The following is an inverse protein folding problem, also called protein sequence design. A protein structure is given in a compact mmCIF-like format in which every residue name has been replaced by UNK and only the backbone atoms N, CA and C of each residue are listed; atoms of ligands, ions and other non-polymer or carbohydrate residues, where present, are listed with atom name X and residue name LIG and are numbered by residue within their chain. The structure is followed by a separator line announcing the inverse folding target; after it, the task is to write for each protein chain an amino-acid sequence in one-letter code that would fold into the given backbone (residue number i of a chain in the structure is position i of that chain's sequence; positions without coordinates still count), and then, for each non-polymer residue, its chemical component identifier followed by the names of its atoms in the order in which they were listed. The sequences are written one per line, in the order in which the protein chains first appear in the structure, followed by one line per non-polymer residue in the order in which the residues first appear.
data_IF_100021120735
#
_entry.id   IF_100021120735
#
_cell.length_a   1.000
_cell.length_b   1.000
_cell.length_c   1.000
_cell.angle_alpha   90.00
_cell.angle_beta   90.00
_cell.angle_gamma   90.00
#
_symmetry.space_group_name_H-M   'P 1'
#
loop_
_entity.id
_entity.type
_entity.pdbx_description
1 polymer ?
#
# COMPACT_ATOMS: atom_id res chain seq x y z
N UNK A 1 -8.18 -34.48 -36.80
CA UNK A 1 -9.29 -34.48 -36.18
C UNK A 1 -9.41 -32.68 -35.98
N UNK A 2 -10.55 -32.44 -36.29
CA UNK A 2 -10.72 -30.35 -36.86
C UNK A 2 -11.16 -30.60 -35.17
N UNK A 3 -10.43 -30.08 -34.37
CA UNK A 3 -11.26 -29.48 -32.53
C UNK A 3 -11.85 -27.95 -33.20
N UNK A 4 -13.09 -27.86 -33.52
CA UNK A 4 -13.72 -26.91 -33.73
C UNK A 4 -15.16 -26.78 -32.65
N UNK A 5 -14.81 -27.45 -31.05
CA UNK A 5 -14.91 -27.10 -30.00
C UNK A 5 -14.63 -25.61 -29.19
N UNK A 6 -15.45 -24.52 -29.79
CA UNK A 6 -14.59 -23.47 -28.69
C UNK A 6 -15.61 -22.93 -27.54
N UNK A 7 -16.20 -23.81 -27.26
CA UNK A 7 -17.47 -24.03 -26.13
C UNK A 7 -16.33 -24.10 -24.54
N UNK A 8 -17.07 -23.28 -23.99
CA UNK A 8 -16.06 -23.43 -22.44
C UNK A 8 -15.66 -24.93 -21.66
N UNK A 9 -15.25 -25.61 -21.27
CA UNK A 9 -15.51 -26.67 -20.44
C UNK A 9 -16.35 -26.60 -19.04
N UNK A 10 -16.83 -27.63 -19.12
CA UNK A 10 -18.43 -27.99 -17.49
C UNK A 10 -17.74 -29.26 -16.96
N UNK A 11 -17.91 -28.82 -15.82
CA UNK A 11 -18.49 -30.27 -15.11
C UNK A 11 -18.85 -31.36 -15.61
N UNK A 12 -19.47 -31.61 -15.98
CA UNK A 12 -19.79 -32.75 -17.42
C UNK A 12 -18.58 -33.29 -18.01
N UNK A 13 -17.95 -32.45 -18.58
CA UNK A 13 -16.60 -32.53 -19.22
C UNK A 13 -15.35 -33.66 -18.75
N UNK A 14 -15.56 -32.77 -16.95
CA UNK A 14 -14.53 -33.56 -16.26
C UNK A 14 -15.41 -35.10 -15.65
N UNK A 15 -16.83 -34.72 -15.70
CA UNK A 15 -17.15 -35.97 -15.01
C UNK A 15 -16.74 -37.39 -16.26
N UNK A 16 -17.36 -36.94 -17.58
CA UNK A 16 -16.77 -37.59 -18.46
C UNK A 16 -15.46 -38.47 -18.61
N UNK A 17 -14.71 -37.31 -18.63
CA UNK A 17 -13.17 -38.06 -18.20
C UNK A 17 -12.66 -38.40 -17.36
N UNK A 18 -13.16 -38.37 -16.05
CA UNK A 18 -12.97 -39.03 -14.52
C UNK A 18 -13.83 -40.11 -14.10
N UNK A 19 -14.84 -40.60 -15.38
CA UNK A 19 -15.43 -41.89 -15.37
C UNK A 19 -16.36 -41.43 -13.43
N UNK A 20 -16.99 -40.17 -13.17
CA UNK A 20 -17.66 -40.02 -11.58
C UNK A 20 -18.60 -38.90 -12.14
N UNK A 21 -19.72 -39.49 -11.43
CA UNK A 21 -20.88 -38.36 -11.39
C UNK A 21 -20.73 -37.46 -11.25
N UNK A 22 -20.94 -35.99 -11.59
CA UNK A 22 -20.63 -34.90 -11.66
C UNK A 22 -20.88 -34.09 -10.43
N UNK A 23 -21.83 -34.74 -9.94
CA UNK A 23 -22.38 -34.19 -8.16
C UNK A 23 -20.69 -34.57 -7.55
N UNK A 24 -20.34 -35.58 -7.65
CA UNK A 24 -18.80 -36.16 -6.74
C UNK A 24 -17.59 -34.92 -7.10
N UNK A 25 -17.85 -34.89 -8.73
CA UNK A 25 -16.68 -33.96 -8.84
C UNK A 25 -16.40 -32.18 -8.60
N UNK A 26 -18.16 -32.07 -8.56
CA UNK A 26 -18.47 -31.32 -7.76
C UNK A 26 -17.69 -30.52 -6.33
N UNK A 27 -18.29 -31.93 -5.54
CA UNK A 27 -17.81 -32.00 -4.59
C UNK A 27 -16.08 -31.80 -4.09
N UNK A 28 -15.69 -33.11 -5.22
CA UNK A 28 -13.80 -32.77 -4.84
C UNK A 28 -13.53 -31.45 -5.13
N UNK A 29 -13.68 -30.64 -6.58
CA UNK A 29 -13.37 -29.74 -6.78
C UNK A 29 -13.74 -28.60 -5.70
N UNK A 30 -14.75 -28.32 -5.08
CA UNK A 30 -15.07 -27.84 -4.12
C UNK A 30 -14.55 -27.97 -2.82
N UNK A 31 -13.52 -29.01 -2.70
CA UNK A 31 -12.77 -29.66 -1.49
C UNK A 31 -13.92 -29.56 -0.35
N UNK A 32 -15.49 -30.12 -1.01
CA UNK A 32 -16.51 -30.51 -0.14
C UNK A 32 -16.67 -32.33 0.19
N UNK A 33 -17.03 -32.75 1.94
CA UNK A 33 -17.31 -33.73 1.92
C UNK A 33 -16.67 -35.28 1.59
N UNK A 34 -17.00 -36.15 1.79
CA UNK A 34 -16.23 -37.12 2.19
C UNK A 34 -16.31 -38.34 1.15
N UNK A 35 -15.38 -37.69 0.21
CA UNK A 35 -14.40 -38.44 -1.06
C UNK A 35 -13.60 -39.13 -0.91
N UNK A 36 -13.45 -40.69 -1.44
CA UNK A 36 -12.49 -41.23 -1.13
C UNK A 36 -11.24 -40.55 -1.80
N UNK A 37 -9.77 -40.84 -1.42
CA UNK A 37 -8.36 -40.20 -1.96
C UNK A 37 -8.65 -40.70 -3.42
N UNK A 38 -8.74 -41.38 -3.73
CA UNK A 38 -8.34 -42.62 -5.16
C UNK A 38 -9.39 -41.31 -5.89
N UNK A 39 -10.60 -41.41 -5.66
CA UNK A 39 -11.52 -40.37 -5.84
C UNK A 39 -11.41 -38.97 -6.51
N UNK A 40 -11.19 -38.80 -5.36
CA UNK A 40 -10.26 -37.39 -5.35
C UNK A 40 -9.26 -36.99 -6.67
N UNK A 41 -8.28 -38.08 -6.06
CA UNK A 41 -6.88 -38.11 -6.79
C UNK A 41 -7.57 -38.07 -8.93
N UNK A 42 -8.28 -38.99 -8.99
CA UNK A 42 -9.02 -39.53 -10.27
C UNK A 42 -9.66 -38.12 -10.60
N UNK A 43 -10.47 -37.36 -10.12
CA UNK A 43 -10.85 -36.30 -10.40
C UNK A 43 -10.01 -34.69 -10.81
N UNK A 44 -9.05 -34.83 -9.85
CA UNK A 44 -8.23 -33.74 -9.98
C UNK A 44 -7.39 -34.02 -11.04
N UNK A 45 -6.64 -35.21 -11.62
CA UNK A 45 -5.88 -35.26 -12.88
C UNK A 45 -6.69 -35.23 -13.74
N UNK A 46 -7.84 -35.71 -14.12
CA UNK A 46 -8.91 -35.73 -15.44
C UNK A 46 -9.12 -33.91 -15.45
N UNK A 47 -9.22 -32.89 -15.07
CA UNK A 47 -9.30 -31.59 -14.68
C UNK A 47 -8.28 -30.99 -14.98
N UNK A 48 -6.82 -31.17 -14.38
CA UNK A 48 -5.83 -30.92 -14.83
C UNK A 48 -5.41 -31.00 -16.18
N UNK A 49 -6.39 -32.78 -16.76
CA UNK A 49 -5.56 -32.91 -18.10
C UNK A 49 -6.12 -32.29 -19.46
N UNK A 50 -7.94 -32.17 -18.85
CA UNK A 50 -8.83 -31.11 -19.78
C UNK A 50 -8.38 -29.55 -19.84
N UNK A 51 -7.43 -28.74 -18.16
CA UNK A 51 -7.46 -27.74 -18.37
C UNK A 51 -8.96 -26.99 -17.60
N UNK A 52 -9.40 -28.00 -17.01
CA UNK A 52 -10.93 -27.46 -16.77
C UNK A 52 -10.60 -26.64 -15.39
N UNK A 53 -11.13 -25.58 -15.60
CA UNK A 53 -10.93 -24.58 -13.80
C UNK A 53 -12.44 -24.25 -13.83
N UNK A 54 -12.70 -24.48 -12.26
CA UNK A 54 -14.01 -24.53 -11.69
C UNK A 54 -14.31 -22.77 -11.47
N UNK A 55 -15.54 -22.74 -12.52
CA UNK A 55 -16.36 -21.34 -11.76
C UNK A 55 -16.58 -21.23 -10.15
N UNK A 56 -15.74 -20.63 -9.91
CA UNK A 56 -16.01 -20.05 -8.39
C UNK A 56 -17.30 -19.28 -8.04
N UNK A 57 -17.41 -18.15 -8.79
CA UNK A 57 -18.92 -17.65 -9.22
C UNK A 57 -20.03 -17.95 -8.75
N UNK A 58 -20.45 -19.51 -9.85
CA UNK A 58 -21.26 -20.43 -9.90
C UNK A 58 -21.16 -21.01 -8.35
N UNK A 59 -20.37 -21.01 -7.99
CA UNK A 59 -20.20 -21.90 -6.65
C UNK A 59 -20.75 -20.90 -5.38
N UNK A 60 -20.13 -19.60 -5.65
CA UNK A 60 -20.34 -18.33 -4.71
C UNK A 60 -22.11 -17.78 -4.41
N UNK A 61 -22.76 -18.59 -5.47
CA UNK A 61 -24.44 -18.44 -5.52
C UNK A 61 -24.72 -18.67 -4.60
N UNK A 62 -24.20 -20.21 -3.58
CA UNK A 62 -24.51 -20.47 -1.95
C UNK A 62 -23.89 -20.10 -0.85
N UNK A 63 -22.87 -18.86 -1.14
CA UNK A 63 -22.15 -18.82 -0.09
C UNK A 63 -22.36 -17.50 0.47
N UNK A 64 -22.96 -16.60 -0.90
CA UNK A 64 -23.16 -15.28 -1.08
C UNK A 64 -21.74 -14.20 -1.25
N UNK A 65 -20.48 -15.17 -1.12
CA UNK A 65 -19.16 -14.57 -1.14
C UNK A 65 -17.88 -15.04 -2.15
N UNK A 66 -16.84 -14.46 -2.46
CA UNK A 66 -16.05 -14.80 -3.47
C UNK A 66 -14.61 -14.87 -2.71
N UNK A 67 -13.33 -16.04 -2.46
CA UNK A 67 -12.93 -15.43 -1.44
C UNK A 67 -11.53 -14.81 -2.55
N UNK A 68 -12.12 -13.96 -2.23
CA UNK A 68 -11.50 -12.51 -2.77
C UNK A 68 -11.15 -11.12 -1.82
N UNK A 69 -10.23 -10.92 -1.55
CA UNK A 69 -9.60 -9.44 -0.93
C UNK A 69 -9.90 -8.05 -2.21
N UNK A 70 -10.23 -7.40 -1.86
CA UNK A 70 -10.56 -6.10 -3.26
C UNK A 70 -9.48 -5.06 -1.87
N UNK A 71 -8.13 -5.17 -2.80
CA UNK A 71 -7.08 -4.19 -2.27
C UNK A 71 -6.81 -3.21 -2.80
N UNK A 72 -7.59 -1.61 -2.09
CA UNK A 72 -7.27 -0.45 -3.30
C UNK A 72 -6.30 0.42 -3.02
N UNK A 73 -5.22 0.95 -3.96
CA UNK A 73 -4.58 1.38 -4.00
C UNK A 73 -4.16 2.69 -4.45
N UNK A 74 -3.55 4.35 -4.23
CA UNK A 74 -3.86 5.13 -5.35
C UNK A 74 -2.34 5.15 -6.87
N UNK A 75 -1.80 3.74 -6.30
CA UNK A 75 -0.75 3.61 -6.71
C UNK A 75 0.14 2.42 -6.99
N UNK A 76 0.24 1.79 -8.46
CA UNK A 76 1.39 0.87 -8.65
C UNK A 76 2.83 1.34 -8.86
N UNK A 77 3.03 2.73 -9.36
CA UNK A 77 4.25 3.40 -9.49
C UNK A 77 4.96 3.71 -8.31
N UNK A 78 4.01 4.10 -7.33
CA UNK A 78 4.85 4.42 -6.03
C UNK A 78 5.65 3.52 -5.61
N UNK A 79 6.28 3.01 -5.16
CA UNK A 79 7.53 1.83 -4.36
C UNK A 79 6.76 1.73 -3.10
N UNK A 80 6.22 1.99 -2.16
CA UNK A 80 5.71 1.87 -1.17
C UNK A 80 4.50 0.78 -1.02
N UNK A 81 3.54 0.69 -2.36
CA UNK A 81 2.71 0.39 -2.52
C UNK A 81 2.78 -1.86 -2.43
N UNK A 82 3.99 -2.20 -3.56
CA UNK A 82 4.35 -3.27 -3.57
C UNK A 82 5.09 -3.89 -2.04
N UNK A 83 5.37 -3.15 -1.14
CA UNK A 83 5.56 -4.11 -0.09
C UNK A 83 4.70 -4.02 1.00
N UNK A 84 3.63 -3.71 0.38
CA UNK A 84 2.31 -3.35 1.44
C UNK A 84 1.60 -4.56 1.04
N UNK A 85 1.81 -4.78 -0.56
CA UNK A 85 1.25 -5.93 -1.36
C UNK A 85 1.71 -6.89 -0.96
N UNK A 86 3.02 -6.99 -0.29
CA UNK A 86 4.12 -8.55 -0.13
C UNK A 86 3.58 -8.81 1.25
N UNK A 87 3.23 -7.77 2.01
CA UNK A 87 2.94 -8.15 3.65
C UNK A 87 1.44 -9.02 3.76
N UNK A 88 0.87 -8.06 2.64
CA UNK A 88 -0.62 -8.90 2.73
C UNK A 88 -0.73 -10.52 1.77
N UNK A 89 -0.02 -10.01 0.86
CA UNK A 89 0.22 -11.74 0.33
C UNK A 89 0.95 -13.09 1.25
N UNK A 90 1.72 -12.72 1.09
CA UNK A 90 2.58 -13.41 2.53
C UNK A 90 1.25 -14.09 3.66
N UNK A 91 0.75 -13.07 4.15
CA UNK A 91 -0.51 -13.54 5.53
C UNK A 91 -1.49 -14.44 4.54
N UNK A 92 -2.42 -13.79 3.35
CA UNK A 92 -3.19 -14.73 2.37
C UNK A 92 -2.81 -15.94 1.61
N UNK A 93 -1.61 -16.53 1.29
CA UNK A 93 -0.68 -17.16 1.00
C UNK A 93 -1.08 -18.91 1.75
N UNK A 94 -1.50 -18.58 2.82
CA UNK A 94 -2.00 -19.58 3.90
C UNK A 94 -3.42 -19.32 4.02
N UNK A 95 -4.18 -19.33 3.27
CA UNK A 95 -5.59 -18.60 3.04
C UNK A 95 -6.18 -19.40 1.89
N UNK A 96 -7.37 -19.61 1.71
CA UNK A 96 -8.13 -19.55 0.53
C UNK A 96 -8.62 -18.16 -0.06
N UNK A 97 -7.74 -17.28 0.72
CA UNK A 97 -8.51 -15.59 -0.02
C UNK A 97 -6.97 -15.56 -0.71
N UNK A 98 -7.80 -14.38 -1.70
CA UNK A 98 -6.71 -14.16 -3.00
C UNK A 98 -6.81 -12.31 -3.30
N UNK A 99 -6.01 -11.52 -3.35
CA UNK A 99 -5.76 -10.57 -3.10
C UNK A 99 -6.28 -10.04 -4.56
N UNK A 100 -6.94 -8.53 -5.15
CA UNK A 100 -7.25 -8.20 -6.40
C UNK A 100 -6.93 -6.87 -5.71
N UNK A 101 -6.04 -6.02 -6.98
CA UNK A 101 -5.92 -4.87 -6.67
C UNK A 101 -6.58 -3.83 -7.73
N UNK A 102 -6.95 -2.81 -6.92
CA UNK A 102 -7.32 -1.19 -7.84
C UNK A 102 -6.99 -0.64 -7.49
N UNK A 103 -7.06 0.55 -8.52
CA UNK A 103 -6.30 2.01 -8.41
C UNK A 103 -6.85 2.96 -8.52
N UNK A 104 -6.41 3.79 -7.50
CA UNK A 104 -7.42 5.18 -7.56
C UNK A 104 -6.65 6.21 -7.96
N UNK A 105 -5.74 5.85 -8.24
CA UNK A 105 -4.67 7.36 -9.13
C UNK A 105 -4.50 8.73 -8.07
N UNK A 106 -4.76 8.37 -6.83
CA UNK A 106 -5.08 9.76 -5.57
C UNK A 106 -6.60 10.24 -6.33
N UNK A 107 -7.38 9.89 -7.24
CA UNK A 107 -8.77 10.61 -7.37
C UNK A 107 -9.20 9.87 -6.81
N UNK A 108 -10.69 10.69 -5.93
CA UNK A 108 -11.52 10.43 -4.72
C UNK A 108 -12.86 9.65 -5.66
N UNK A 109 -12.79 10.18 -6.87
CA UNK A 109 -14.03 9.88 -7.82
C UNK A 109 -13.54 8.58 -9.07
N UNK A 110 -12.17 8.32 -8.63
CA UNK A 110 -11.68 7.00 -9.22
C UNK A 110 -12.10 6.22 -8.18
N UNK A 111 -11.24 6.59 -6.92
CA UNK A 111 -11.27 5.72 -5.48
C UNK A 111 -12.87 4.85 -5.93
N UNK A 112 -13.71 5.71 -5.96
CA UNK A 112 -15.55 5.53 -5.78
C UNK A 112 -15.75 4.52 -6.47
N UNK A 113 -15.67 4.77 -7.90
CA UNK A 113 -16.00 3.70 -8.99
C UNK A 113 -15.17 2.43 -9.03
N UNK A 114 -13.80 2.08 -8.51
CA UNK A 114 -13.24 0.93 -8.23
C UNK A 114 -13.64 0.34 -7.05
N UNK A 115 -14.12 1.16 -5.94
CA UNK A 115 -14.82 0.53 -4.51
C UNK A 115 -16.31 0.06 -5.21
N UNK A 116 -16.76 0.40 -6.31
CA UNK A 116 -18.13 0.07 -6.59
C UNK A 116 -18.16 -1.73 -6.97
N UNK A 117 -16.88 -1.31 -8.63
CA UNK A 117 -16.64 -2.20 -8.98
C UNK A 117 -16.32 -3.90 -8.24
N UNK A 118 -15.34 -3.30 -7.29
CA UNK A 118 -14.70 -4.57 -6.81
C UNK A 118 -15.85 -5.01 -5.35
N UNK A 119 -16.93 -4.13 -5.14
CA UNK A 119 -17.78 -4.66 -4.12
C UNK A 119 -18.69 -5.41 -4.48
N UNK A 120 -18.91 -5.03 -6.12
CA UNK A 120 -20.00 -5.90 -7.09
C UNK A 120 -19.73 -7.36 -7.36
N UNK A 121 -18.75 -7.65 -7.07
CA UNK A 121 -17.77 -8.94 -6.92
C UNK A 121 -18.46 -9.76 -5.75
N UNK A 122 -18.87 -9.28 -4.59
CA UNK A 122 -19.24 -9.41 -3.56
C UNK A 122 -17.58 -10.53 -2.56
N UNK A 123 -16.81 -9.34 -2.51
CA UNK A 123 -15.21 -9.94 -1.56
C UNK A 123 -15.67 -10.21 -0.47
N UNK A 124 -14.99 -10.94 0.25
CA UNK A 124 -14.55 -11.83 1.66
C UNK A 124 -14.42 -10.22 2.63
N UNK A 125 -13.80 -9.34 1.69
CA UNK A 125 -13.31 -8.25 2.64
C UNK A 125 -12.31 -7.27 2.03
N UNK A 126 -12.11 -5.60 2.67
CA UNK A 126 -11.69 -4.80 1.77
C UNK A 126 -10.40 -4.26 2.26
N UNK A 127 -9.62 -3.94 2.15
CA UNK A 127 -8.23 -3.26 2.62
C UNK A 127 -8.03 -2.08 1.60
N UNK A 128 -8.01 -0.61 2.13
CA UNK A 128 -7.92 0.68 1.58
C UNK A 128 -7.17 1.72 2.06
N UNK A 129 -6.09 2.13 0.99
CA UNK A 129 -5.09 3.35 1.67
C UNK A 129 -5.57 4.28 1.69
N UNK A 130 -6.01 4.98 2.84
CA UNK A 130 -6.00 6.28 3.36
C UNK A 130 -7.33 6.24 4.32
N UNK A 131 -7.65 7.52 4.69
CA UNK A 131 -8.62 7.84 5.79
C UNK A 131 -9.96 8.63 5.06
N UNK A 132 -9.48 9.74 4.09
CA UNK A 132 -9.84 10.40 3.52
C UNK A 132 -10.84 9.74 2.46
N UNK A 133 -11.80 9.50 2.15
CA UNK A 133 -13.05 8.80 1.12
C UNK A 133 -14.26 9.70 1.02
N UNK A 134 -14.51 9.86 -0.17
CA UNK A 134 -16.22 10.46 -0.50
C UNK A 134 -17.10 10.06 0.10
N UNK A 135 -18.10 10.63 0.50
CA UNK A 135 -19.14 10.06 1.62
C UNK A 135 -19.74 8.87 0.58
N UNK A 136 -19.79 8.99 -0.87
CA UNK A 136 -20.43 7.89 -1.25
C UNK A 136 -19.54 6.43 -0.89
N UNK A 137 -18.28 6.54 -1.44
CA UNK A 137 -17.25 5.30 -0.90
C UNK A 137 -17.60 4.93 0.39
N UNK A 138 -17.41 6.40 1.63
CA UNK A 138 -17.49 5.77 2.74
C UNK A 138 -19.00 4.93 3.08
N UNK A 139 -20.38 5.58 2.67
CA UNK A 139 -21.72 4.56 2.52
C UNK A 139 -21.49 3.44 1.89
N UNK A 140 -20.63 3.50 1.09
CA UNK A 140 -20.60 1.72 0.20
C UNK A 140 -19.66 0.82 1.34
N UNK A 141 -18.83 1.73 1.73
CA UNK A 141 -18.13 0.78 2.60
C UNK A 141 -18.41 0.02 4.04
N UNK A 142 -19.48 1.13 4.78
CA UNK A 142 -20.32 0.88 5.90
C UNK A 142 -21.32 0.14 5.64
N UNK A 143 -21.86 -0.05 4.32
CA UNK A 143 -23.30 -0.96 4.42
C UNK A 143 -22.47 -2.35 3.50
N UNK A 144 -21.49 -2.51 3.00
CA UNK A 144 -21.11 -3.30 2.37
C UNK A 144 -20.87 -4.97 3.32
N UNK A 145 -21.82 -5.09 4.96
CA UNK A 145 -21.44 -5.96 5.93
C UNK A 145 -20.33 -6.99 5.39
N UNK A 146 -19.33 -6.85 5.17
CA UNK A 146 -18.13 -7.35 5.18
C UNK A 146 -16.75 -6.58 5.76
N UNK A 147 -15.82 -7.15 6.13
CA UNK A 147 -14.37 -6.43 6.91
C UNK A 147 -13.93 -5.45 6.20
N UNK A 148 -13.25 -4.54 6.69
CA UNK A 148 -13.04 -3.40 5.76
C UNK A 148 -11.65 -2.60 6.79
N UNK A 149 -10.94 -2.82 6.40
CA UNK A 149 -8.98 -2.24 6.58
C UNK A 149 -8.93 -1.00 6.21
N UNK A 150 -9.17 0.52 6.66
CA UNK A 150 -7.91 1.53 5.91
C UNK A 150 -7.03 1.05 6.13
N UNK A 151 -5.55 2.01 5.45
CA UNK A 151 -4.67 1.27 6.01
C UNK A 151 -3.51 2.63 5.04
N UNK A 152 -2.38 2.49 6.34
CA UNK A 152 -1.37 3.56 5.70
C UNK A 152 -1.04 4.87 6.59
N UNK A 153 -3.02 5.00 7.20
CA UNK A 153 -2.67 6.23 8.00
C UNK A 153 -3.71 6.18 9.61
N UNK A 154 -3.24 6.69 10.36
CA UNK A 154 -3.75 6.45 11.96
C UNK A 154 -4.17 7.83 12.24
N UNK A 155 -3.89 9.13 11.40
CA UNK A 155 -4.64 10.36 11.96
C UNK A 155 -5.92 10.75 11.47
N UNK A 156 -7.14 9.94 11.87
CA UNK A 156 -8.46 10.30 12.20
C UNK A 156 -9.18 9.08 12.19
N UNK A 157 -9.92 8.97 11.89
CA UNK A 157 -11.49 7.70 12.67
C UNK A 157 -11.69 6.84 11.70
N UNK A 158 -11.76 5.38 11.87
CA UNK A 158 -11.54 4.18 11.02
C UNK A 158 -13.47 4.14 10.70
N UNK A 159 -13.30 3.91 9.61
CA UNK A 159 -14.92 3.06 8.96
C UNK A 159 -14.87 1.79 10.04
N UNK A 160 -14.00 0.87 9.81
CA UNK A 160 -13.90 -0.53 10.78
C UNK A 160 -13.08 -0.56 11.23
N UNK A 161 -12.11 -0.99 10.82
CA UNK A 161 -10.52 -1.02 11.28
C UNK A 161 -9.44 0.16 10.74
N UNK A 162 -8.45 0.26 10.94
CA UNK A 162 -7.55 0.82 10.68
C UNK A 162 -6.03 0.30 10.69
N UNK A 163 -5.14 0.35 10.23
CA UNK A 163 -3.32 0.07 10.61
C UNK A 163 -2.56 1.24 9.64
N UNK A 164 -2.01 1.49 10.78
CA UNK A 164 -1.04 2.67 9.52
C UNK A 164 -0.25 3.16 10.96
N UNK A 165 1.02 4.59 10.38
CA UNK A 165 1.33 5.41 11.09
C UNK A 165 0.89 6.68 11.42
N UNK A 166 0.74 7.07 12.26
CA UNK A 166 0.57 8.69 12.53
C UNK A 166 1.97 9.86 11.36
N UNK A 167 1.38 10.22 10.60
CA UNK A 167 1.90 11.14 9.68
C UNK A 167 2.03 12.64 10.52
N UNK A 168 1.31 12.83 11.05
CA UNK A 168 1.58 14.17 12.29
C UNK A 168 2.93 13.97 12.86
N UNK A 169 2.70 12.75 13.37
CA UNK A 169 3.50 12.49 14.62
C UNK A 169 5.19 12.02 13.92
N UNK A 170 5.06 11.07 13.09
CA UNK A 170 5.93 10.84 11.83
C UNK A 170 7.04 12.52 11.18
N UNK A 171 6.31 13.65 11.17
CA UNK A 171 6.39 15.20 10.80
C UNK A 171 7.09 15.64 11.76
N UNK A 172 6.72 15.43 13.15
CA UNK A 172 7.22 16.05 14.56
C UNK A 172 8.70 15.57 14.52
N UNK A 173 8.55 13.98 14.43
CA UNK A 173 10.01 13.36 15.11
C UNK A 173 11.08 13.48 13.74
N UNK A 174 10.74 13.96 12.75
CA UNK A 174 11.90 14.43 11.31
C UNK A 174 12.44 16.13 11.83
N UNK A 175 11.20 16.81 12.54
CA UNK A 175 11.84 17.97 13.01
C UNK A 175 12.44 18.27 14.03
N UNK A 176 11.98 17.47 15.24
CA UNK A 176 13.06 17.33 16.13
C UNK A 176 14.66 16.74 15.91
N UNK A 177 15.02 15.67 14.55
CA UNK A 177 16.13 15.32 14.35
C UNK A 177 16.73 16.78 13.66
N UNK A 178 16.19 17.35 12.94
CA UNK A 178 16.83 18.48 11.86
C UNK A 178 17.36 19.44 12.95
N UNK A 179 16.18 20.02 14.20
CA UNK A 179 16.46 21.00 14.80
C UNK A 179 17.61 20.79 15.96
N UNK A 180 17.43 19.42 16.34
CA UNK A 180 18.93 18.60 16.82
C UNK A 180 20.06 18.60 16.52
N UNK A 181 20.20 18.25 15.27
CA UNK A 181 21.41 18.78 14.23
C UNK A 181 21.70 20.42 13.78
N UNK A 182 20.86 20.92 14.47
CA UNK A 182 21.32 22.18 14.31
C UNK A 182 21.15 23.22 13.08
N UNK A 183 20.30 22.58 12.00
CA UNK A 183 19.94 23.28 11.36
C UNK A 183 18.74 24.17 11.11
N UNK A 184 18.74 25.37 10.17
CA UNK A 184 17.60 26.62 10.88
C UNK A 184 17.26 27.07 9.18
N UNK A 185 17.71 26.78 8.05
CA UNK A 185 17.41 27.05 6.59
C UNK A 185 16.78 26.27 5.83
N UNK A 186 15.72 26.00 5.86
CA UNK A 186 15.15 24.33 5.97
C UNK A 186 14.20 24.54 4.73
N UNK A 187 14.78 23.99 3.65
CA UNK A 187 13.78 23.71 2.11
C UNK A 187 12.60 22.70 2.19
N UNK A 188 11.66 22.65 1.77
CA UNK A 188 10.61 21.41 1.41
C UNK A 188 10.13 21.74 0.51
N UNK A 189 10.53 20.24 -0.50
CA UNK A 189 9.84 19.54 -1.47
C UNK A 189 8.54 18.53 -1.33
N UNK A 190 7.45 18.71 -2.23
CA UNK A 190 6.91 17.55 -1.94
C UNK A 190 5.73 17.54 -3.34
N UNK A 191 5.37 16.22 -3.46
CA UNK A 191 4.72 15.54 -4.64
C UNK A 191 3.88 15.16 -4.51
N UNK A 192 2.65 16.18 -5.52
CA UNK A 192 1.16 15.22 -5.37
C UNK A 192 0.15 15.80 -3.99
N UNK A 193 1.02 16.58 -3.19
CA UNK A 193 0.89 17.46 -1.89
C UNK A 193 -1.11 17.97 -1.92
N UNK A 194 -1.54 18.33 -2.73
CA UNK A 194 -3.09 18.70 -2.41
C UNK A 194 -4.20 17.44 -2.41
N UNK A 195 -3.33 16.08 -3.71
CA UNK A 195 -4.09 15.15 -3.77
C UNK A 195 -3.56 13.79 -2.13
N UNK A 196 -2.19 13.87 -2.05
CA UNK A 196 -1.49 13.00 -1.15
C UNK A 196 -1.80 13.37 0.19
N UNK A 197 -2.80 13.00 0.82
CA UNK A 197 -3.33 13.69 2.27
C UNK A 197 -2.36 13.18 3.54
N UNK A 198 -1.90 12.02 3.29
CA UNK A 198 -0.20 11.70 4.14
C UNK A 198 0.37 12.73 4.06
N UNK A 199 1.02 12.84 3.17
CA UNK A 199 2.45 13.61 2.43
C UNK A 199 1.39 15.42 3.49
N UNK A 200 0.64 15.77 3.36
CA UNK A 200 -0.09 16.98 3.73
C UNK A 200 0.05 16.81 5.62
N UNK A 201 -0.41 16.02 5.78
CA UNK A 201 -0.43 15.30 7.48
C UNK A 201 0.70 15.20 8.13
N UNK A 202 2.18 15.11 7.06
CA UNK A 202 3.52 15.02 7.57
C UNK A 202 4.01 16.26 7.55
N UNK A 203 4.07 16.94 6.69
CA UNK A 203 4.00 18.51 6.00
C UNK A 203 3.63 19.14 7.53
N UNK A 204 2.33 19.65 7.73
CA UNK A 204 1.60 19.78 9.08
C UNK A 204 2.45 19.79 10.49
N UNK A 205 2.88 18.29 10.49
CA UNK A 205 3.20 17.77 11.81
C UNK A 205 4.74 18.42 11.94
N UNK A 206 5.42 18.32 10.69
CA UNK A 206 6.78 18.61 10.56
C UNK A 206 6.64 20.51 10.85
N UNK A 207 6.16 21.55 10.35
CA UNK A 207 5.87 23.33 10.31
C UNK A 207 5.65 22.75 11.76
N UNK A 208 4.26 22.19 12.62
CA UNK A 208 4.25 22.70 13.58
C UNK A 208 5.28 22.49 14.65
N UNK A 209 6.20 21.45 14.69
CA UNK A 209 7.14 21.11 15.41
C UNK A 209 8.48 21.99 15.19
N UNK A 210 8.29 22.48 13.81
CA UNK A 210 9.95 23.63 13.93
C UNK A 210 9.75 25.64 14.31
N UNK A 211 8.07 25.72 13.92
CA UNK A 211 7.43 26.83 14.33
C UNK A 211 7.19 26.46 15.85
N UNK A 212 7.01 26.03 16.75
CA UNK A 212 7.67 25.93 18.41
C UNK A 212 9.21 25.97 18.92
N UNK A 213 9.81 26.05 17.92
CA UNK A 213 11.57 26.35 17.91
C UNK A 213 11.79 27.47 17.39
N UNK A 214 10.95 28.23 17.16
CA UNK A 214 11.23 29.56 16.30
C UNK A 214 11.76 29.57 14.78
N UNK A 215 11.58 28.27 14.21
CA UNK A 215 12.30 27.45 12.93
C UNK A 215 10.76 27.68 11.87
N UNK A 216 11.22 28.55 10.76
CA UNK A 216 10.29 28.13 9.56
C UNK A 216 10.58 27.63 8.21
N UNK A 217 9.69 27.34 7.45
CA UNK A 217 10.18 26.39 6.23
C UNK A 217 10.61 27.79 5.33
N UNK A 218 11.79 27.95 5.14
CA UNK A 218 12.04 28.85 4.11
C UNK A 218 12.02 29.00 3.14
N UNK A 219 12.18 27.71 2.58
CA UNK A 219 11.32 27.82 0.78
C UNK A 219 10.55 26.46 0.44
N UNK A 220 9.68 26.26 -0.43
CA UNK A 220 8.84 25.20 -0.27
C UNK A 220 8.46 24.81 -2.02
N UNK A 221 8.29 23.58 -2.60
CA UNK A 221 7.85 23.86 -3.78
C UNK A 221 6.99 22.78 -4.10
N UNK A 222 5.89 22.54 -4.46
CA UNK A 222 4.69 21.86 -4.19
C UNK A 222 4.39 21.45 -5.86
N UNK A 223 5.26 19.78 -6.27
CA UNK A 223 4.97 19.67 -7.69
C UNK A 223 3.50 18.38 -7.67
N UNK A 224 2.82 18.77 -8.67
CA UNK A 224 1.56 18.21 -8.74
C UNK A 224 1.54 16.65 -9.42
N UNK A 225 2.84 16.45 -10.30
CA UNK A 225 3.20 15.03 -11.12
C UNK A 225 3.61 14.09 -10.09
N UNK A 226 3.97 12.87 -10.34
CA UNK A 226 4.44 11.80 -9.48
C UNK A 226 5.60 11.96 -8.98
N UNK A 227 5.88 10.96 -7.98
CA UNK A 227 7.71 11.21 -7.98
C UNK A 227 8.61 10.50 -8.55
N UNK A 228 9.35 11.07 -8.79
CA UNK A 228 10.52 10.69 -9.55
C UNK A 228 11.86 10.96 -9.35
N UNK A 229 12.81 10.03 -9.47
CA UNK A 229 14.44 10.66 -9.38
C UNK A 229 14.70 11.80 -10.14
N UNK A 230 14.34 11.77 -11.33
CA UNK A 230 14.82 12.92 -12.26
C UNK A 230 13.72 14.35 -11.78
N UNK A 231 12.55 14.33 -11.41
CA UNK A 231 12.19 15.53 -10.88
C UNK A 231 12.78 15.70 -10.04
N UNK A 232 13.07 15.12 -8.99
CA UNK A 232 13.61 15.35 -7.27
C UNK A 232 15.10 16.33 -7.63
N UNK A 233 16.26 15.88 -8.55
CA UNK A 233 16.98 16.45 -9.25
C UNK A 233 16.76 17.70 -9.65
N UNK A 234 15.49 18.07 -10.61
CA UNK A 234 15.26 19.50 -11.10
C UNK A 234 15.08 20.26 -9.61
N UNK A 235 13.99 19.73 -9.01
CA UNK A 235 13.74 20.68 -8.08
C UNK A 235 14.35 21.30 -6.95
N UNK A 236 15.85 20.27 -6.84
CA UNK A 236 16.74 20.21 -5.87
C UNK A 236 17.62 21.70 -6.46
N UNK A 237 17.81 21.28 -7.73
CA UNK A 237 18.63 22.48 -8.53
C UNK A 237 17.75 23.46 -8.32
N UNK A 238 16.84 23.86 -8.83
CA UNK A 238 15.48 24.96 -9.07
C UNK A 238 16.08 25.84 -7.01
N UNK A 239 15.50 24.93 -6.63
CA UNK A 239 15.48 25.59 -5.04
C UNK A 239 16.75 26.05 -5.11
N UNK A 240 17.72 25.11 -4.58
CA UNK A 240 19.09 26.31 -4.36
C UNK A 240 19.27 27.07 -5.60
N UNK A 241 19.09 27.66 -6.36
CA UNK A 241 19.43 28.81 -7.34
C UNK A 241 18.77 29.98 -6.85
N UNK A 242 17.41 29.54 -6.29
CA UNK A 242 16.68 30.32 -5.86
C UNK A 242 17.04 31.00 -4.40
N UNK A 243 17.36 30.02 -3.42
CA UNK A 243 17.48 30.07 -1.67
C UNK A 243 18.83 29.23 -1.81
N UNK A 244 19.72 30.19 -2.41
CA UNK A 244 21.75 29.37 -1.56
C UNK A 244 21.84 29.34 -0.51
N UNK A 245 20.54 30.31 0.76
CA UNK A 245 21.42 29.38 1.63
C UNK A 245 20.34 28.89 2.75
N UNK A 246 20.20 27.93 1.78
CA UNK A 246 19.61 26.37 2.63
C UNK A 246 20.05 25.64 2.86
N UNK A 247 20.46 25.60 4.43
CA UNK A 247 21.52 24.18 4.68
C UNK A 247 20.90 23.00 5.30
N UNK A 248 19.34 22.41 5.27
CA UNK A 248 18.43 21.82 5.29
C UNK A 248 17.36 21.50 4.24
N UNK A 249 17.07 19.91 3.08
CA UNK A 249 16.26 19.62 2.26
C UNK A 249 15.82 18.66 2.82
N UNK A 250 14.63 19.20 3.25
CA UNK A 250 13.31 17.69 3.50
C UNK A 250 12.45 17.30 2.26
N UNK A 251 12.36 16.16 2.17
CA UNK A 251 11.83 15.20 0.32
C UNK A 251 10.16 14.34 0.95
N UNK A 252 9.56 14.85 0.67
CA UNK A 252 8.07 14.54 0.91
C UNK A 252 8.21 12.73 0.35
N UNK A 253 9.25 12.47 0.24
CA UNK A 253 9.36 10.87 -0.22
C UNK A 253 10.71 10.92 -0.60
N UNK A 254 11.26 9.19 -0.69
CA UNK A 254 12.57 8.63 -1.02
C UNK A 254 13.08 9.07 -2.56
N UNK A 255 12.28 8.72 -3.42
CA UNK A 255 12.24 9.19 -4.76
C UNK A 255 12.91 10.37 -5.50
N UNK A 256 12.14 11.31 -4.66
CA UNK A 256 12.78 12.80 -4.68
C UNK A 256 13.79 13.22 -3.98
N UNK A 257 13.74 12.18 -3.06
CA UNK A 257 14.83 12.40 -2.03
C UNK A 257 16.40 12.23 -2.51
N UNK A 258 16.69 10.76 -2.99
CA UNK A 258 17.34 10.57 -3.58
C UNK A 258 17.93 11.06 -5.00
N UNK A 259 16.88 11.54 -5.72
CA UNK A 259 16.89 12.43 -6.90
C UNK A 259 18.15 13.75 -6.53
N UNK A 260 18.10 14.60 -5.45
CA UNK A 260 18.29 15.40 -5.08
C UNK A 260 19.57 15.30 -4.74
N UNK A 261 19.66 14.17 -3.36
CA UNK A 261 21.35 13.39 -3.30
C UNK A 261 22.08 13.33 -3.92
N UNK A 262 21.36 12.82 -5.12
CA UNK A 262 22.55 12.09 -6.50
C UNK A 262 23.04 13.50 -7.09
N UNK A 263 22.08 14.82 -7.50
CA UNK A 263 22.63 15.78 -7.61
C UNK A 263 23.34 16.52 -6.44
N UNK A 264 23.23 16.85 -5.55
CA UNK A 264 23.63 17.70 -4.59
C UNK A 264 25.78 16.61 -4.70
N UNK A 265 25.69 15.39 -4.87
CA UNK A 265 26.83 14.74 -4.78
C UNK A 265 27.75 15.08 -6.28
N UNK A 266 26.63 14.97 -7.38
CA UNK A 266 27.58 15.81 -8.68
C UNK A 266 28.12 16.67 -8.99
N UNK A 267 27.64 18.08 -7.57
CA UNK A 267 28.02 19.23 -7.57
C UNK A 267 28.64 19.55 -6.88
N UNK A 268 29.59 18.29 -6.14
CA UNK A 268 30.53 18.24 -5.08
C UNK A 268 30.24 19.17 -3.74
N UNK A 269 28.83 18.91 -3.10
CA UNK A 269 28.65 19.79 -1.76
C UNK A 269 28.43 18.56 -0.78
N UNK A 270 29.19 18.88 -0.18
CA UNK A 270 29.67 18.33 1.55
C UNK A 270 27.96 18.57 2.20
N UNK A 271 27.60 16.76 2.39
CA UNK A 271 26.61 16.47 2.53
C UNK A 271 27.12 15.14 4.07
N UNK A 272 26.70 15.51 5.34
CA UNK A 272 25.92 16.64 5.34
C UNK A 272 26.13 17.83 6.22
N UNK A 273 27.86 17.95 6.03
CA UNK A 273 28.67 19.27 6.61
C UNK A 273 27.77 20.43 5.99
N UNK A 274 27.72 20.79 4.72
CA UNK A 274 27.29 22.12 4.03
C UNK A 274 25.50 22.15 4.01
N UNK A 275 25.18 21.10 3.53
CA UNK A 275 23.17 20.94 3.50
C UNK A 275 23.05 19.28 3.74
N UNK A 276 22.43 19.26 4.76
CA UNK A 276 21.46 18.07 5.17
C UNK A 276 20.38 17.50 4.41
N UNK A 277 19.84 16.23 4.55
CA UNK A 277 18.77 15.78 3.83
C UNK A 277 18.28 14.43 4.97
N UNK A 278 16.61 15.08 4.23
CA UNK A 278 15.90 13.49 4.64
C UNK A 278 14.60 13.66 3.56
N UNK A 279 14.27 12.31 3.69
CA UNK A 279 13.48 11.84 3.01
C UNK A 279 12.12 11.15 4.22
N UNK A 280 11.36 10.36 3.07
CA UNK A 280 9.92 9.29 3.92
C UNK A 280 9.67 8.37 3.00
N UNK A 281 9.39 6.98 3.32
CA UNK A 281 9.20 6.02 3.34
C UNK A 281 9.99 4.44 3.63
N UNK A 282 11.25 4.76 3.30
CA UNK A 282 12.70 4.11 3.53
C UNK A 282 12.71 2.90 2.59
N UNK A 283 12.11 3.34 1.49
CA UNK A 283 12.60 2.07 0.09
C UNK A 283 13.55 1.65 -0.21
N UNK A 284 13.49 0.14 -0.73
CA UNK A 284 14.73 -0.60 -0.90
C UNK A 284 15.97 0.13 -1.65
N UNK A 285 15.19 1.09 -2.75
CA UNK A 285 16.13 1.68 -3.64
C UNK A 285 17.20 2.67 -2.79
N UNK A 286 16.96 2.93 -1.68
CA UNK A 286 17.90 4.03 -0.75
C UNK A 286 19.09 3.27 -0.40
N UNK A 287 18.99 1.73 -0.42
CA UNK A 287 20.24 0.62 -0.02
C UNK A 287 21.27 0.77 -1.09
N UNK A 288 20.94 1.11 -2.17
CA UNK A 288 22.16 1.02 -3.56
C UNK A 288 22.20 3.06 -3.61
N UNK A 289 21.76 3.69 -3.10
CA UNK A 289 22.91 5.21 -2.84
C UNK A 289 24.34 5.23 -2.38
N UNK A 290 25.10 6.16 -2.97
CA UNK A 290 26.45 6.11 -2.52
C UNK A 290 26.47 6.30 -1.14
N UNK A 291 25.28 7.50 -0.71
CA UNK A 291 25.11 7.45 0.88
C UNK A 291 24.05 7.17 1.47
N UNK A 292 24.09 6.81 2.24
CA UNK A 292 22.67 6.51 3.07
C UNK A 292 21.64 7.81 3.49
N UNK A 293 20.62 8.19 2.64
CA UNK A 293 19.55 8.94 2.98
C UNK A 293 19.10 8.87 4.51
N UNK A 294 19.03 9.92 4.67
CA UNK A 294 17.99 9.88 6.17
C UNK A 294 16.89 9.81 5.83
N UNK A 295 15.49 8.71 6.31
CA UNK A 295 14.69 8.62 6.13
C UNK A 295 13.94 7.82 7.06
N UNK A 296 12.43 8.70 6.70
CA UNK A 296 11.67 7.95 8.20
C UNK A 296 10.85 6.35 7.58
N UNK A 297 11.02 5.10 8.32
CA UNK A 297 10.26 4.16 7.60
C UNK A 297 8.66 3.88 8.18
N UNK A 298 8.11 3.72 6.92
CA UNK A 298 6.60 3.72 6.99
C UNK A 298 6.22 2.77 7.25
N UNK A 299 7.24 1.03 8.06
CA UNK A 299 6.46 -0.05 8.33
C UNK A 299 5.31 -0.51 7.40
N UNK A 300 5.75 -0.12 6.07
CA UNK A 300 5.09 -0.81 4.72
C UNK A 300 4.55 -2.33 4.91
N UNK A 301 5.09 -3.49 4.69
CA UNK A 301 5.41 -4.48 4.66
C UNK A 301 4.49 -4.90 5.92
N UNK A 302 4.63 -4.22 7.29
CA UNK A 302 3.93 -4.89 8.39
C UNK A 302 2.75 -4.04 8.39
N UNK A 303 1.91 -2.93 7.99
CA UNK A 303 1.07 -1.89 7.82
C UNK A 303 0.24 -3.81 6.90
N UNK A 304 1.00 -4.33 5.60
CA UNK A 304 -0.17 -4.99 4.62
C UNK A 304 -0.08 -6.33 5.91
N UNK A 305 0.70 -6.77 6.08
CA UNK A 305 0.55 -7.53 7.28
C UNK A 305 -0.63 -7.86 8.02
N UNK A 306 0.02 -7.19 8.78
CA UNK A 306 -1.40 -6.75 10.08
C UNK A 306 -2.87 -6.42 9.74
N UNK A 307 -3.18 -5.92 8.08
CA UNK A 307 -4.43 -5.87 7.29
C UNK A 307 -5.13 -6.87 7.20
N UNK A 308 -4.02 -7.85 6.32
CA UNK A 308 -4.22 -9.52 5.96
C UNK A 308 -4.68 -10.09 7.25
N UNK A 309 -4.10 -9.67 8.46
CA UNK A 309 -4.42 -10.91 9.63
C UNK A 309 -5.60 -10.45 10.09
N UNK A 310 -6.11 -9.24 9.92
CA UNK A 310 -7.66 -8.83 10.44
C UNK A 310 -8.65 -9.59 9.23
N UNK A 311 -8.39 -9.08 8.17
CA UNK A 311 -9.39 -9.69 7.25
C UNK A 311 -9.51 -11.52 7.37
N UNK A 312 -7.93 -11.88 7.59
CA UNK A 312 -8.29 -13.45 7.42
C UNK A 312 -9.39 -13.90 8.80
N UNK A 313 -8.87 -13.11 9.55
CA UNK A 313 -9.67 -13.53 11.13
C UNK A 313 -11.04 -13.15 11.38
N UNK A 314 -11.08 -12.22 10.62
CA UNK A 314 -12.86 -11.72 10.56
C UNK A 314 -13.57 -12.36 9.58
N UNK A 315 -12.79 -12.96 8.33
CA UNK A 315 -13.57 -13.75 7.43
C UNK A 315 -13.72 -15.57 8.05
N UNK A 316 -12.63 -15.96 8.62
CA UNK A 316 -12.73 -16.87 9.28
C UNK A 316 -13.97 -16.85 10.30
N UNK A 317 -14.20 -15.84 11.41
CA UNK A 317 -14.76 -15.84 12.28
C UNK A 317 -15.47 -14.52 12.39
N UNK A 318 -16.38 -14.17 11.59
CA UNK A 318 -16.87 -12.83 12.09
C UNK A 318 -17.39 -12.04 13.20
N UNK A 319 -17.21 -12.86 14.43
CA UNK A 319 -17.06 -12.45 15.64
C UNK A 319 -15.81 -12.27 16.47
N UNK A 320 -14.84 -12.44 15.71
CA UNK A 320 -13.17 -12.27 15.86
C UNK A 320 -13.62 -10.73 16.69
N UNK A 321 -12.82 -10.46 17.73
CA UNK A 321 -12.32 -9.41 18.29
C UNK A 321 -11.25 -9.21 18.02
N UNK A 322 -10.98 -8.24 17.13
CA UNK A 322 -9.43 -7.43 16.41
C UNK A 322 -9.13 -6.04 16.97
N UNK A 323 -7.72 -5.39 17.16
CA UNK A 323 -7.84 -4.19 17.57
C UNK A 323 -8.27 -3.36 16.55
N UNK A 324 -9.56 -2.57 16.85
CA UNK A 324 -9.33 -1.41 15.54
C UNK A 324 -8.91 -0.66 15.19
N UNK A 325 -7.47 0.20 16.48
CA UNK A 325 -6.43 0.68 15.33
C UNK A 325 -5.53 0.06 16.27
N UNK A 326 -4.47 -0.36 14.73
CA UNK A 326 -3.06 -0.47 14.88
C UNK A 326 -2.47 0.63 14.34
N UNK A 327 -1.94 1.24 15.39
CA UNK A 327 -1.13 2.40 15.32
C UNK A 327 0.63 1.71 15.41
N UNK A 328 1.40 1.76 14.26
CA UNK A 328 2.58 1.64 14.42
C UNK A 328 3.56 2.36 14.67
N UNK A 329 4.80 2.45 15.22
CA UNK A 329 5.69 3.04 15.37
C UNK A 329 6.68 3.10 14.23
N UNK A 330 7.03 4.98 13.47
CA UNK A 330 7.63 4.77 12.56
C UNK A 330 9.09 5.04 12.80
N UNK A 331 10.10 4.70 12.23
CA UNK A 331 12.12 4.84 12.88
C UNK A 331 12.47 5.67 12.02
N UNK A 332 13.05 6.68 12.24
CA UNK A 332 13.96 7.26 11.77
C UNK A 332 15.32 6.88 11.58
N UNK A 333 15.68 6.11 10.70
CA UNK A 333 17.06 6.15 9.90
C UNK A 333 18.04 7.25 9.49
N UNK A 334 18.82 7.85 10.37
CA UNK A 334 19.57 8.67 10.66
C UNK A 334 20.25 9.04 8.87
N UNK A 335 20.77 7.83 8.73
CA UNK A 335 21.87 7.99 7.49
C UNK A 335 23.47 8.08 7.09
N UNK A 336 23.99 8.76 6.52
CA UNK A 336 25.06 9.80 6.63
C UNK A 336 24.85 10.73 5.71
N UNK A 337 23.09 11.66 5.91
CA UNK A 337 22.84 12.73 5.13
C UNK A 337 21.88 13.48 6.34
N UNK A 338 22.51 13.40 7.17
CA UNK A 338 21.65 14.03 8.99
C UNK A 338 23.30 14.03 9.67
N UNK A 339 22.88 15.41 10.10
CA UNK A 339 24.36 15.69 11.17
C UNK A 339 24.15 14.56 12.55
N UNK A 340 24.92 13.74 12.81
CA UNK A 340 24.79 13.03 14.32
C UNK A 340 25.57 13.82 15.35
N UNK A 341 24.70 14.83 16.05
CA UNK A 341 25.08 15.15 17.75
C UNK A 341 25.07 14.48 18.48
#
# INVERSE_FOLDING_TARGET
MSHDDTRPLTLRDVSEASGVSEMTVSRVLRNRGDVSPVTREKVLEAAKALGYVPNKIAGALASQRVNLVAVIIPSLRNMVFPEVMSGISKVLENTDLQPVVGVSDYLPEKEEKVLYEMLSWRPSGVIIAGLEHTDAARAMLKNSGIPVVEIMDVDGEPIDCMVGISHRRAGRETAKAILKAGYQNIGFMGTKMPLDHRARKRFEGLTEALAKSGVEIMDREFYSGGSALLKGREMTQAMLERTPELDFLYYSNDMIGAGGLLYLLEQGVDIPGQIGLAAFNNVELLQGLPRKLATMDAMRTEIGTKAAEIIAARVDNPKAEVERVIELTPKLALGDTLKHK
#
